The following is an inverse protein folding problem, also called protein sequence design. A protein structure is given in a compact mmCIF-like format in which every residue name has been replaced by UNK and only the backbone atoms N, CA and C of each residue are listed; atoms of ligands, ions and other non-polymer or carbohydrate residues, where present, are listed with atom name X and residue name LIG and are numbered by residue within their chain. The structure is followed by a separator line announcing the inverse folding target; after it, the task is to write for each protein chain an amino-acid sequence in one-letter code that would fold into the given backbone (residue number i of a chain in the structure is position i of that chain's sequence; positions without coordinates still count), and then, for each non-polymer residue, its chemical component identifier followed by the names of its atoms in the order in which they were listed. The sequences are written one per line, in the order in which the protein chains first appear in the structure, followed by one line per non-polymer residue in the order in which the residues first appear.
data_IF_654563618849
#
_entry.id   IF_654563618849
#
_cell.length_a   1.000
_cell.length_b   1.000
_cell.length_c   1.000
_cell.angle_alpha   90.00
_cell.angle_beta   90.00
_cell.angle_gamma   90.00
#
_symmetry.space_group_name_H-M   'P 1'
#
loop_
_entity.id
_entity.type
_entity.pdbx_description
1 polymer ?
#
# COMPACT_ATOMS: atom_id res chain seq x y z
N UNK A 1 9.86 26.93 1.04
CA UNK A 1 9.37 26.11 0.55
C UNK A 1 9.26 25.18 1.86
N UNK A 2 8.34 24.77 2.68
CA UNK A 2 7.88 23.86 3.79
C UNK A 2 8.57 22.70 3.12
N UNK A 3 9.56 22.16 4.45
CA UNK A 3 9.94 20.70 3.96
C UNK A 3 9.02 19.64 4.29
N UNK A 4 8.42 19.64 3.62
CA UNK A 4 7.64 18.38 3.48
C UNK A 4 7.86 17.23 3.61
N UNK A 5 7.71 16.25 4.46
CA UNK A 5 8.00 15.27 4.80
C UNK A 5 6.95 14.00 4.53
N UNK A 6 7.64 13.13 3.78
CA UNK A 6 6.41 12.12 3.33
C UNK A 6 7.02 10.27 3.95
N UNK A 7 6.00 10.30 4.66
CA UNK A 7 6.60 8.34 5.29
C UNK A 7 5.44 7.31 4.33
N UNK A 8 7.08 6.67 4.27
CA UNK A 8 6.84 5.70 3.36
C UNK A 8 6.61 4.26 4.21
N UNK A 9 5.77 3.58 4.37
CA UNK A 9 5.74 1.97 4.97
C UNK A 9 5.67 1.10 3.77
N UNK A 10 6.74 0.41 4.05
CA UNK A 10 7.44 -0.69 3.24
C UNK A 10 7.33 -2.38 3.94
N UNK A 11 6.16 -3.27 3.25
CA UNK A 11 6.19 -4.58 3.42
C UNK A 11 7.49 -5.37 2.65
N UNK A 12 8.11 -6.03 2.64
CA UNK A 12 9.09 -6.99 2.45
C UNK A 12 8.89 -8.18 2.66
N UNK A 13 10.16 -9.17 1.98
CA UNK A 13 10.50 -9.96 2.07
C UNK A 13 12.35 -9.91 1.56
N UNK A 14 13.09 -11.33 2.15
CA UNK A 14 13.80 -11.80 2.06
C UNK A 14 14.26 -11.71 0.32
N UNK A 15 14.06 -10.81 -0.47
CA UNK A 15 14.70 -10.97 -2.12
C UNK A 15 15.59 -10.28 -2.71
N UNK A 16 16.61 -9.51 -2.12
CA UNK A 16 17.47 -8.66 -2.59
C UNK A 16 17.63 -8.10 -3.99
N UNK A 17 17.57 -9.31 -4.90
CA UNK A 17 17.63 -9.77 -6.06
C UNK A 17 16.35 -8.58 -6.97
N UNK A 18 15.16 -8.45 -6.46
CA UNK A 18 13.86 -8.20 -6.47
C UNK A 18 13.96 -6.28 -6.17
N UNK A 19 14.23 -6.13 -5.30
CA UNK A 19 14.67 -5.20 -4.63
C UNK A 19 15.18 -4.03 -5.34
N UNK A 20 16.73 -4.39 -5.69
CA UNK A 20 17.54 -4.11 -6.91
C UNK A 20 16.85 -3.53 -8.28
N UNK A 21 15.75 -4.31 -8.52
CA UNK A 21 14.93 -3.70 -9.19
C UNK A 21 14.00 -2.39 -8.79
N UNK A 22 13.18 -2.78 -8.13
CA UNK A 22 12.09 -1.58 -7.62
C UNK A 22 12.72 -0.53 -6.84
N UNK A 23 13.21 -0.96 -6.21
CA UNK A 23 13.37 0.26 -4.79
C UNK A 23 13.95 1.54 -5.76
N UNK A 24 15.04 1.27 -6.66
CA UNK A 24 15.79 2.41 -6.82
C UNK A 24 14.75 3.77 -7.74
N UNK A 25 13.93 2.71 -8.58
CA UNK A 25 12.85 3.27 -9.41
C UNK A 25 11.60 4.36 -8.61
N UNK A 26 11.47 3.82 -7.04
CA UNK A 26 10.39 4.31 -6.00
C UNK A 26 11.31 5.20 -5.53
N UNK A 27 12.54 5.26 -5.16
CA UNK A 27 13.23 6.12 -4.70
C UNK A 27 13.40 7.13 -5.82
N UNK A 28 13.53 7.40 -6.48
CA UNK A 28 13.88 8.05 -7.63
C UNK A 28 12.54 9.02 -7.78
N UNK A 29 11.11 8.43 -7.91
CA UNK A 29 10.21 9.21 -7.96
C UNK A 29 10.33 10.17 -7.17
N UNK A 30 9.72 9.07 -5.84
CA UNK A 30 9.53 9.95 -4.60
C UNK A 30 10.42 11.30 -3.93
N UNK A 31 11.84 10.99 -4.93
CA UNK A 31 12.40 12.23 -4.61
C UNK A 31 12.51 13.51 -4.97
N UNK A 32 12.44 13.25 -6.47
CA UNK A 32 11.67 14.42 -7.38
C UNK A 32 10.58 15.22 -6.69
N UNK A 33 9.73 14.70 -5.75
CA UNK A 33 8.81 15.68 -5.34
C UNK A 33 9.57 16.83 -4.13
N UNK A 34 10.63 16.49 -3.88
CA UNK A 34 11.56 17.48 -3.11
C UNK A 34 11.44 17.56 -1.79
N UNK A 35 10.39 16.82 -0.85
CA UNK A 35 10.35 16.25 0.27
C UNK A 35 11.76 15.51 0.80
N UNK A 36 11.59 15.43 2.13
CA UNK A 36 12.39 14.59 2.97
C UNK A 36 11.70 12.86 3.45
N UNK A 37 12.06 11.89 2.94
CA UNK A 37 11.73 10.73 2.82
C UNK A 37 11.71 10.16 4.67
N UNK A 38 11.09 9.65 4.96
CA UNK A 38 10.94 8.93 6.23
C UNK A 38 10.57 7.54 6.17
N UNK A 39 11.25 7.07 5.52
CA UNK A 39 11.12 5.22 5.00
C UNK A 39 11.14 4.37 6.37
N UNK A 40 9.92 3.45 6.56
CA UNK A 40 9.99 2.48 7.30
C UNK A 40 9.92 1.30 6.39
N UNK A 41 10.25 -0.03 6.97
CA UNK A 41 10.68 -0.73 6.00
C UNK A 41 10.30 -2.42 7.32
N UNK A 42 9.60 -3.70 6.76
CA UNK A 42 9.39 -4.25 7.74
C UNK A 42 9.40 -5.72 6.81
N UNK A 43 11.09 -6.34 6.97
CA UNK A 43 11.26 -7.41 6.47
C UNK A 43 10.57 -8.78 6.97
N UNK A 44 10.07 -9.23 6.16
CA UNK A 44 9.52 -11.03 7.05
C UNK A 44 10.83 -12.45 6.31
N UNK A 45 10.80 -12.73 6.65
CA UNK A 45 11.93 -13.81 6.10
C UNK A 45 10.92 -15.27 5.79
N UNK A 46 11.52 -15.38 4.76
CA UNK A 46 10.81 -16.76 4.19
C UNK A 46 11.93 -17.32 4.24
N UNK A 47 11.77 -18.65 4.39
CA UNK A 47 13.14 -19.82 4.95
C UNK A 47 13.06 -20.72 3.91
N UNK A 48 12.56 -20.65 2.99
CA UNK A 48 12.64 -21.08 1.23
C UNK A 48 13.83 -20.27 -0.02
N UNK A 49 13.47 -18.81 0.92
CA UNK A 49 14.24 -18.12 0.13
C UNK A 49 16.17 -18.24 0.87
N UNK A 50 16.52 -18.06 0.07
CA UNK A 50 18.33 -18.13 -0.01
C UNK A 50 18.88 -16.84 1.26
N UNK A 51 18.38 -16.11 0.97
CA UNK A 51 19.20 -14.53 1.25
C UNK A 51 18.32 -14.70 2.93
N UNK A 52 18.80 -14.34 3.79
CA UNK A 52 19.37 -13.83 5.24
C UNK A 52 18.37 -12.66 5.31
N UNK A 53 18.34 -12.03 6.86
CA UNK A 53 17.41 -10.94 7.01
C UNK A 53 18.67 -9.74 7.00
N UNK A 54 19.97 -9.97 7.38
CA UNK A 54 21.14 -9.42 7.15
C UNK A 54 21.62 -8.81 5.86
N UNK A 55 21.66 -9.96 5.24
CA UNK A 55 21.74 -9.70 3.51
C UNK A 55 20.79 -8.80 3.38
N UNK A 56 19.53 -8.43 3.20
CA UNK A 56 18.92 -7.63 2.82
C UNK A 56 18.29 -6.25 3.41
N UNK A 57 18.82 -6.43 4.84
CA UNK A 57 18.70 -5.28 5.16
C UNK A 57 19.72 -4.42 5.16
N UNK A 58 20.70 -5.12 4.55
CA UNK A 58 22.42 -4.58 4.02
C UNK A 58 22.18 -3.89 2.81
N UNK A 59 21.06 -4.33 2.04
CA UNK A 59 20.36 -4.64 0.77
C UNK A 59 19.62 -2.98 0.70
N UNK A 60 18.90 -3.10 1.81
CA UNK A 60 17.95 -1.36 1.69
C UNK A 60 19.01 -0.75 2.47
N UNK A 61 19.95 -0.84 2.76
CA UNK A 61 21.05 -0.12 3.60
C UNK A 61 21.17 0.84 2.25
N UNK A 62 21.68 0.03 1.79
CA UNK A 62 23.14 0.15 0.35
C UNK A 62 22.02 1.45 -0.48
N UNK A 63 20.57 0.54 -1.05
CA UNK A 63 19.63 1.18 -2.21
C UNK A 63 19.12 2.37 -1.77
N UNK A 64 18.95 2.52 -0.36
CA UNK A 64 18.25 3.86 0.48
C UNK A 64 19.08 4.73 0.83
N UNK A 65 20.38 4.69 0.76
CA UNK A 65 21.55 5.18 1.16
C UNK A 65 21.61 6.95 0.41
N UNK A 66 20.79 7.73 0.95
CA UNK A 66 20.64 9.71 0.43
C UNK A 66 20.51 10.13 1.54
N UNK A 67 20.83 11.34 1.74
CA UNK A 67 20.92 12.97 2.82
C UNK A 67 19.42 12.81 3.05
N UNK A 68 18.36 13.02 1.72
CA UNK A 68 17.74 13.18 2.37
C UNK A 68 16.13 11.83 2.63
N UNK A 69 17.12 11.11 2.74
CA UNK A 69 16.14 9.98 3.45
C UNK A 69 16.49 9.18 4.79
N UNK A 70 15.53 9.38 5.88
CA UNK A 70 15.73 8.38 7.32
C UNK A 70 14.86 7.31 7.03
N UNK A 71 16.06 5.83 6.67
CA UNK A 71 15.68 4.76 6.59
C UNK A 71 15.39 4.08 8.58
N UNK A 72 14.85 3.41 8.44
CA UNK A 72 14.07 2.70 9.74
C UNK A 72 13.95 1.18 9.00
N UNK A 73 14.98 0.41 9.47
CA UNK A 73 14.16 -0.95 9.31
C UNK A 73 14.06 -1.56 10.52
N UNK A 74 12.77 -2.27 10.57
CA UNK A 74 12.02 -2.68 11.92
C UNK A 74 12.29 -3.94 11.88
N UNK A 75 12.79 -4.10 13.22
CA UNK A 75 12.54 -5.51 14.17
C UNK A 75 11.57 -6.07 13.68
N UNK A 76 11.25 -7.68 12.98
CA UNK A 76 10.45 -8.66 13.03
C UNK A 76 9.70 -8.97 14.71
N UNK A 77 8.58 -8.41 14.49
CA UNK A 77 7.88 -8.50 16.31
C UNK A 77 6.89 -9.54 15.45
N UNK A 78 6.31 -9.43 14.03
CA UNK A 78 5.49 -10.42 13.81
C UNK A 78 5.56 -11.05 12.98
N UNK A 79 5.11 -12.84 12.84
CA UNK A 79 5.04 -13.35 11.69
C UNK A 79 3.92 -13.29 10.96
N UNK A 80 3.94 -13.29 9.24
CA UNK A 80 3.17 -12.90 8.69
C UNK A 80 2.80 -11.64 8.35
N UNK A 81 1.99 -11.67 6.57
CA UNK A 81 2.60 -10.30 5.83
C UNK A 81 1.05 -9.52 6.52
N UNK A 82 -0.19 -9.95 8.06
CA UNK A 82 -0.54 -9.07 9.00
C UNK A 82 -0.23 -8.24 9.80
N UNK A 83 0.83 -9.11 10.55
CA UNK A 83 1.68 -8.92 11.36
C UNK A 83 2.79 -7.71 11.17
N UNK A 84 3.17 -7.63 9.48
CA UNK A 84 4.34 -6.77 8.99
C UNK A 84 3.41 -5.71 9.21
N UNK A 85 2.03 -5.41 8.41
CA UNK A 85 1.06 -4.42 8.41
C UNK A 85 1.28 -3.63 9.46
N UNK A 86 1.06 -4.73 10.47
CA UNK A 86 0.92 -4.09 11.99
C UNK A 86 2.07 -3.63 12.58
N UNK A 87 3.25 -4.18 12.21
CA UNK A 87 4.13 -3.85 12.71
C UNK A 87 4.74 -2.01 12.26
N UNK A 88 4.71 -2.30 11.08
CA UNK A 88 4.64 -0.85 10.15
C UNK A 88 3.89 0.15 10.64
N UNK A 89 2.39 -0.14 11.01
CA UNK A 89 1.61 1.03 11.74
C UNK A 89 1.35 1.26 12.67
N UNK A 90 2.07 0.60 13.49
CA UNK A 90 2.82 0.88 15.03
C UNK A 90 3.57 1.60 15.06
N UNK A 91 4.52 1.40 14.33
CA UNK A 91 5.49 2.45 14.55
C UNK A 91 5.78 3.83 13.38
N UNK A 92 5.17 3.97 12.33
CA UNK A 92 4.83 5.14 11.95
C UNK A 92 4.10 5.77 13.01
N UNK A 93 2.84 5.41 13.03
CA UNK A 93 1.99 5.97 14.35
C UNK A 93 2.54 6.57 15.90
N UNK A 94 3.35 6.20 15.93
CA UNK A 94 4.39 6.22 17.09
C UNK A 94 4.94 7.62 16.51
N UNK A 95 5.82 7.07 15.48
CA UNK A 95 6.75 8.24 14.65
C UNK A 95 6.27 9.75 14.63
N UNK A 96 4.72 9.38 14.23
CA UNK A 96 3.82 10.67 14.25
C UNK A 96 3.43 11.49 15.38
N UNK A 97 3.25 10.96 16.25
CA UNK A 97 2.75 11.08 17.60
C UNK A 97 4.18 11.72 18.41
N UNK A 98 5.22 11.31 18.57
CA UNK A 98 6.33 11.91 19.05
C UNK A 98 6.57 12.55 18.65
N UNK A 99 7.47 13.12 17.42
CA UNK A 99 7.53 14.07 16.64
C UNK A 99 6.33 15.53 16.50
N UNK A 100 5.31 14.67 16.95
CA UNK A 100 4.20 16.28 16.99
C UNK A 100 3.90 17.22 15.44
N UNK A 101 3.86 15.79 13.90
CA UNK A 101 3.53 15.70 12.69
C UNK A 101 2.44 16.58 12.50
N UNK A 102 2.36 17.28 11.70
CA UNK A 102 1.05 18.13 10.90
C UNK A 102 0.15 17.07 9.98
N UNK A 103 -0.59 16.57 11.19
CA UNK A 103 -1.35 15.04 10.80
C UNK A 103 -2.15 15.86 9.66
N UNK A 104 -2.72 17.01 9.62
CA UNK A 104 -3.90 16.93 8.46
C UNK A 104 -3.18 17.26 6.76
N UNK A 105 -1.53 17.66 6.77
CA UNK A 105 -0.67 17.82 5.94
C UNK A 105 0.14 16.51 5.03
N UNK A 106 0.06 15.60 6.06
CA UNK A 106 1.19 14.77 6.27
C UNK A 106 0.23 13.34 5.38
N UNK A 107 1.18 12.98 4.56
CA UNK A 107 0.38 11.38 3.94
C UNK A 107 1.49 10.80 3.85
N UNK A 108 0.61 9.22 3.98
CA UNK A 108 1.84 7.72 4.11
C UNK A 108 1.71 7.37 2.24
N UNK A 109 2.96 6.85 2.11
CA UNK A 109 2.98 6.16 1.08
C UNK A 109 2.98 4.47 1.30
N UNK A 110 2.05 3.92 0.53
CA UNK A 110 2.02 2.36 1.41
C UNK A 110 2.73 1.56 0.06
N UNK A 111 3.26 0.79 0.38
CA UNK A 111 3.95 0.16 -0.63
C UNK A 111 4.58 -1.29 -0.51
N UNK A 112 4.46 -2.39 -1.45
CA UNK A 112 4.95 -3.63 -1.14
C UNK A 112 6.63 -3.92 -2.11
N UNK A 113 7.14 -4.71 -1.45
CA UNK A 113 8.29 -4.24 -2.60
C UNK A 113 8.62 -5.44 -3.99
N UNK A 114 6.99 -5.85 -4.72
CA UNK A 114 7.68 -6.77 -5.70
C UNK A 114 6.38 -5.98 -6.78
N UNK A 115 5.90 -4.18 -6.38
CA UNK A 115 5.51 -3.55 -7.00
C UNK A 115 6.20 -2.79 -8.31
N UNK A 116 6.41 -2.77 -9.23
CA UNK A 116 7.47 -1.98 -9.82
C UNK A 116 6.39 -0.77 -10.68
N UNK A 117 7.35 0.23 -10.73
CA UNK A 117 6.14 1.50 -11.58
C UNK A 117 6.61 1.53 -13.07
N UNK A 118 5.50 2.09 -14.18
CA UNK A 118 5.87 2.17 -15.27
C UNK A 118 6.96 2.92 -15.66
N UNK A 119 7.28 3.10 -16.94
CA UNK A 119 8.33 3.57 -17.37
C UNK A 119 8.54 5.14 -17.33
N UNK A 120 7.31 5.41 -17.45
CA UNK A 120 7.20 6.95 -17.42
C UNK A 120 5.67 7.39 -16.50
N UNK A 121 5.72 6.97 -15.28
CA UNK A 121 4.87 7.75 -14.30
C UNK A 121 4.95 9.21 -14.38
N UNK A 122 3.42 9.64 -13.93
CA UNK A 122 2.96 10.72 -13.86
C UNK A 122 4.36 11.41 -12.53
N UNK A 123 4.31 12.84 -12.20
CA UNK A 123 5.23 13.01 -11.27
C UNK A 123 4.48 12.94 -10.40
N UNK A 124 5.18 12.57 -9.11
CA UNK A 124 4.37 12.37 -7.84
C UNK A 124 3.73 13.75 -7.00
N UNK A 125 4.54 15.09 -7.36
CA UNK A 125 3.87 16.18 -6.87
C UNK A 125 2.51 16.39 -7.89
N UNK A 126 2.10 15.67 -8.96
CA UNK A 126 0.67 15.96 -9.76
C UNK A 126 -0.36 14.80 -9.07
N UNK A 127 0.71 13.91 -8.91
CA UNK A 127 -0.65 12.85 -7.68
C UNK A 127 -0.98 13.18 -6.52
N UNK A 128 0.16 14.00 -6.03
CA UNK A 128 0.00 14.48 -4.30
C UNK A 128 -1.25 15.77 -4.25
N UNK A 129 -1.66 16.39 -5.65
CA UNK A 129 -2.66 17.17 -5.40
C UNK A 129 -4.31 16.64 -5.18
N UNK A 130 -4.07 15.25 -5.16
CA UNK A 130 -5.34 14.75 -5.29
C UNK A 130 -5.48 13.97 -4.14
N UNK A 131 -4.59 14.42 -2.92
CA UNK A 131 -4.85 13.77 -1.14
C UNK A 131 -4.59 14.34 -0.57
N UNK A 132 -6.24 14.66 -0.31
CA UNK A 132 -7.08 15.66 0.48
C UNK A 132 -7.66 15.27 1.29
N UNK A 133 -8.16 15.75 2.10
CA UNK A 133 -9.16 15.34 3.45
C UNK A 133 -8.66 13.96 3.77
N UNK A 134 -9.46 13.22 3.71
CA UNK A 134 -9.31 11.79 4.18
C UNK A 134 -9.67 10.41 2.54
N UNK A 135 -8.54 10.84 1.85
CA UNK A 135 -8.15 10.18 0.74
C UNK A 135 -7.36 8.85 0.41
N UNK A 136 -7.52 8.05 0.09
CA UNK A 136 -6.91 6.67 -0.84
C UNK A 136 -6.40 6.67 -1.98
N UNK A 137 -5.75 7.23 -2.08
CA UNK A 137 -5.06 7.06 -3.81
C UNK A 137 -4.18 6.04 -3.75
N UNK A 138 -4.77 5.03 -4.71
CA UNK A 138 -4.36 3.45 -5.16
C UNK A 138 -4.02 3.51 -6.41
N UNK A 139 -2.95 3.48 -6.44
CA UNK A 139 -1.79 3.40 -7.97
C UNK A 139 -1.44 2.38 -8.91
N UNK A 140 -2.30 1.07 -8.70
CA UNK A 140 -2.00 0.02 -9.67
C UNK A 140 -3.19 -0.26 -10.29
N UNK A 141 -4.17 0.73 -9.85
CA UNK A 141 -5.93 0.49 -10.49
C UNK A 141 -6.29 -0.83 -9.66
N UNK A 142 -7.62 -1.11 -9.97
CA UNK A 142 -8.70 -2.03 -9.56
C UNK A 142 -7.82 -3.57 -10.74
N UNK A 143 -7.53 -4.33 -9.99
CA UNK A 143 -7.39 -5.56 -10.41
C UNK A 143 -8.45 -7.03 -9.63
N UNK A 144 -9.38 -7.55 -9.72
CA UNK A 144 -10.11 -8.54 -9.53
C UNK A 144 -10.72 -7.94 -8.08
N UNK A 145 -11.97 -7.19 -8.14
CA UNK A 145 -12.99 -7.21 -7.59
C UNK A 145 -12.57 -6.82 -6.26
N UNK A 146 -11.23 -6.12 -5.53
CA UNK A 146 -11.08 -5.72 -4.09
C UNK A 146 -10.63 -4.34 -4.21
N UNK A 147 -11.66 -3.55 -3.88
CA UNK A 147 -11.78 -2.01 -3.45
C UNK A 147 -10.45 -1.81 -2.33
N UNK A 148 -9.62 -2.82 -1.52
CA UNK A 148 -8.65 -2.47 -0.52
C UNK A 148 -7.66 -3.49 -1.16
N UNK A 149 -7.00 -3.42 -1.87
CA UNK A 149 -5.95 -3.83 -2.73
C UNK A 149 -4.95 -3.21 -1.52
N UNK A 150 -3.75 -4.14 -1.05
CA UNK A 150 -2.63 -3.49 -0.62
C UNK A 150 -1.54 -2.96 -1.23
N UNK A 151 -2.43 -2.77 -2.74
CA UNK A 151 -1.16 -2.08 -4.08
C UNK A 151 -0.90 -0.68 -3.49
N UNK A 152 0.68 -0.67 -4.38
CA UNK A 152 1.26 0.90 -4.01
C UNK A 152 0.13 2.15 -3.94
N UNK A 153 -0.24 2.55 -2.79
CA UNK A 153 -0.85 3.53 -2.57
C UNK A 153 -0.30 4.97 -1.56
N UNK A 154 -0.74 6.43 -2.29
CA UNK A 154 -0.65 7.24 -1.55
C UNK A 154 -2.37 8.00 -0.48
N UNK A 155 -1.96 7.57 1.18
CA UNK A 155 -2.73 7.77 1.56
C UNK A 155 -3.21 9.33 2.68
N UNK A 156 -3.94 9.89 2.72
CA UNK A 156 -4.02 10.95 3.90
C UNK A 156 -3.68 10.31 5.14
N UNK A 157 -2.55 11.17 6.15
CA UNK A 157 -2.42 10.35 6.88
C UNK A 157 -3.91 10.09 8.03
N UNK A 158 -5.24 10.97 8.31
CA UNK A 158 -6.31 10.73 8.36
C UNK A 158 -7.00 9.34 8.23
N UNK A 159 -7.01 9.23 6.68
CA UNK A 159 -7.71 8.31 5.95
C UNK A 159 -6.98 6.50 6.52
N UNK A 160 -5.68 6.94 6.52
CA UNK A 160 -4.90 5.47 7.20
C UNK A 160 -4.87 5.63 8.25
N UNK A 161 -4.96 6.24 9.52
CA UNK A 161 -4.94 5.57 10.94
C UNK A 161 -6.69 5.78 11.03
N UNK A 162 -7.38 6.11 10.44
CA UNK A 162 -8.82 5.57 11.04
C UNK A 162 -9.50 4.34 9.89
N UNK A 163 -8.99 3.88 8.99
CA UNK A 163 -9.17 3.12 8.06
C UNK A 163 -8.11 1.65 8.65
N UNK A 164 -6.89 1.39 7.92
CA UNK A 164 -6.02 0.89 7.99
C UNK A 164 -4.92 0.82 9.00
N UNK A 165 -4.78 1.34 10.46
CA UNK A 165 -4.09 1.09 11.35
C UNK A 165 -5.13 0.73 12.15
N UNK A 166 -6.51 1.02 12.45
CA UNK A 166 -7.30 0.60 13.49
C UNK A 166 -8.06 -0.87 13.12
N UNK A 167 -8.22 -1.37 11.48
CA UNK A 167 -8.52 -2.70 11.16
C UNK A 167 -7.49 -3.41 11.15
N UNK A 168 -5.90 -3.04 11.13
CA UNK A 168 -4.75 -4.11 11.93
C UNK A 168 -5.00 -4.19 13.32
N UNK A 169 -4.60 -3.49 14.07
CA UNK A 169 -4.64 -3.26 15.34
C UNK A 169 -5.17 -4.23 15.96
N UNK A 170 -6.47 -4.32 15.76
CA UNK A 170 -7.48 -5.28 16.61
C UNK A 170 -7.79 -6.74 16.37
N UNK A 171 -7.03 -7.16 14.68
CA UNK A 171 -7.20 -8.39 14.03
C UNK A 171 -6.20 -9.19 14.57
N UNK A 172 -6.44 -10.47 14.21
CA UNK A 172 -5.77 -11.54 14.56
C UNK A 172 -4.44 -11.25 13.19
N UNK A 173 -3.41 -12.10 13.46
CA UNK A 173 -2.53 -11.68 12.65
C UNK A 173 -2.39 -12.89 11.64
N UNK A 174 -3.76 -13.97 11.60
CA UNK A 174 -3.79 -15.06 10.64
C UNK A 174 -4.65 -14.35 9.35
N UNK A 175 -5.16 -13.10 9.94
CA UNK A 175 -5.83 -12.58 8.36
C UNK A 175 -5.17 -12.38 7.50
N UNK A 176 -5.90 -12.08 6.05
CA UNK A 176 -5.50 -10.89 5.16
C UNK A 176 -5.92 -9.69 5.47
N UNK A 177 -5.00 -8.58 5.29
CA UNK A 177 -4.82 -7.78 5.67
C UNK A 177 -5.87 -6.80 4.62
N UNK A 178 -6.61 -7.15 3.21
CA UNK A 178 -6.97 -6.37 2.77
C UNK A 178 -8.48 -6.71 3.22
N UNK A 179 -8.80 -8.02 3.82
CA UNK A 179 -9.56 -8.39 4.14
C UNK A 179 -10.49 -7.71 5.78
N UNK A 180 -9.00 -7.73 6.73
CA UNK A 180 -9.14 -6.73 7.71
C UNK A 180 -10.34 -5.30 7.60
N UNK A 181 -9.58 -4.92 6.62
CA UNK A 181 -9.56 -3.51 6.16
C UNK A 181 -10.91 -3.48 6.23
N UNK A 182 -11.49 -4.54 4.75
CA UNK A 182 -12.80 -4.44 3.67
C UNK A 182 -14.21 -4.82 5.10
N UNK A 183 -13.64 -5.79 5.91
CA UNK A 183 -14.59 -6.16 6.99
C UNK A 183 -14.64 -5.14 8.30
N UNK A 184 -13.53 -4.29 8.61
CA UNK A 184 -13.17 -3.25 9.18
C UNK A 184 -14.72 -2.08 8.73
N UNK A 185 -14.07 -1.88 7.28
CA UNK A 185 -15.11 -0.97 6.74
C UNK A 185 -16.38 -1.22 6.71
N UNK A 186 -16.93 -2.12 6.26
CA UNK A 186 -18.14 -2.43 5.94
C UNK A 186 -18.66 -2.58 7.59
N UNK A 187 -18.80 -3.28 8.72
CA UNK A 187 -18.99 -2.96 10.02
C UNK A 187 -19.04 -1.54 10.50
N UNK A 188 -18.17 -0.57 10.02
CA UNK A 188 -18.67 0.34 10.73
C UNK A 188 -19.20 1.71 9.80
N UNK A 189 -19.04 1.57 8.32
CA UNK A 189 -19.75 2.52 7.58
C UNK A 189 -20.47 2.08 6.52
N UNK A 190 -21.24 0.30 6.13
CA UNK A 190 -21.74 0.04 5.21
C UNK A 190 -23.17 -0.40 6.48
N UNK A 191 -24.29 0.03 5.97
CA UNK A 191 -25.34 -1.12 5.92
C UNK A 191 -25.75 -1.89 4.88
N UNK A 192 -26.24 -2.90 5.04
CA UNK A 192 -26.18 -4.10 4.03
C UNK A 192 -26.87 -3.21 2.34
N UNK A 193 -27.52 -2.41 2.68
CA UNK A 193 -27.57 -1.79 1.15
C UNK A 193 -26.95 -0.79 0.68
N UNK A 194 -25.69 -0.12 0.84
CA UNK A 194 -24.81 0.06 0.55
C UNK A 194 -23.65 -0.87 -0.06
N UNK A 195 -23.90 -1.81 0.27
CA UNK A 195 -22.86 -2.91 -0.51
C UNK A 195 -22.78 -3.21 -1.46
N UNK A 196 -24.45 -3.37 -2.00
CA UNK A 196 -24.16 -3.29 -3.69
C UNK A 196 -24.45 -1.94 -4.18
N UNK A 197 -24.54 -0.86 -3.62
CA UNK A 197 -24.21 0.17 -4.29
C UNK A 197 -22.53 0.91 -4.35
N UNK A 198 -21.94 0.19 -3.51
CA UNK A 198 -20.65 0.30 -3.51
C UNK A 198 -20.00 -0.56 -4.99
N UNK A 199 -20.15 -1.94 -5.06
CA UNK A 199 -20.10 -3.13 -6.08
C UNK A 199 -20.51 -1.97 -7.15
N UNK A 200 -21.69 -1.44 -7.55
CA UNK A 200 -22.42 -0.46 -8.86
C UNK A 200 -21.57 0.74 -9.15
N UNK A 201 -21.21 1.18 -8.03
CA UNK A 201 -20.22 2.57 -8.34
C UNK A 201 -19.10 2.03 -8.84
N UNK A 202 -18.26 1.16 -8.10
CA UNK A 202 -17.28 0.48 -8.80
C UNK A 202 -17.29 0.11 -10.31
N UNK A 203 -18.40 -0.88 -11.09
CA UNK A 203 -18.22 -0.81 -12.34
C UNK A 203 -18.38 0.58 -12.72
N UNK A 204 -19.09 1.23 -12.78
CA UNK A 204 -18.87 2.54 -13.22
C UNK A 204 -17.93 2.93 -13.10
N UNK A 205 -16.97 2.91 -12.48
CA UNK A 205 -15.40 3.39 -12.57
C UNK A 205 -14.77 2.86 -13.32
N UNK A 206 -15.24 1.75 -13.00
CA UNK A 206 -13.99 0.97 -13.78
C UNK A 206 -14.16 0.80 -15.52
N UNK A 207 -15.35 0.86 -15.34
CA UNK A 207 -16.12 1.79 -17.32
C UNK A 207 -15.19 3.29 -17.39
N UNK A 208 -15.64 4.19 -16.99
CA UNK A 208 -14.81 5.54 -16.67
C UNK A 208 -13.56 5.68 -17.09
N UNK A 209 -13.04 4.83 -15.94
CA UNK A 209 -11.29 5.02 -16.02
C UNK A 209 -10.96 4.24 -17.36
N UNK A 210 -11.26 3.35 -17.77
CA UNK A 210 -11.28 2.62 -19.15
C UNK A 210 -11.47 3.73 -20.49
N UNK A 211 -12.62 3.74 -20.18
CA UNK A 211 -12.77 5.09 -21.69
C UNK A 211 -11.51 6.18 -21.10
N UNK A 212 -11.12 7.01 -20.23
CA UNK A 212 -10.44 8.00 -19.91
C UNK A 212 -9.61 7.27 -20.35
N UNK A 213 -8.87 6.04 -20.37
CA UNK A 213 -7.63 5.44 -20.72
C UNK A 213 -7.32 5.53 -22.00
N UNK A 214 -8.01 4.97 -22.53
CA UNK A 214 -8.50 5.51 -24.22
C UNK A 214 -8.04 6.26 -24.94
N UNK A 215 -8.66 8.02 -24.24
CA UNK A 215 -8.73 8.97 -24.88
C UNK A 215 -7.66 9.70 -24.15
N UNK A 216 -6.46 9.02 -23.37
CA UNK A 216 -5.11 10.01 -23.29
C UNK A 216 -5.28 10.63 -22.21
N UNK A 217 -6.42 11.10 -21.60
CA UNK A 217 -6.62 11.69 -20.34
C UNK A 217 -6.78 10.86 -19.07
N UNK A 218 -5.66 11.58 -18.48
CA UNK A 218 -5.85 10.69 -17.32
C UNK A 218 -6.76 11.53 -16.28
N UNK A 219 -7.71 11.04 -16.45
CA UNK A 219 -9.24 11.87 -15.23
C UNK A 219 -8.57 10.71 -13.73
N UNK A 220 -8.58 11.04 -12.52
CA UNK A 220 -9.11 10.74 -11.46
C UNK A 220 -10.54 10.69 -11.23
N UNK A 221 -10.60 9.93 -10.95
CA UNK A 221 -12.40 9.44 -10.90
C UNK A 221 -12.87 9.73 -9.40
N UNK A 222 -13.66 10.57 -8.82
CA UNK A 222 -13.93 10.61 -7.42
C UNK A 222 -15.08 10.02 -7.77
N UNK A 223 -15.07 8.81 -6.22
CA UNK A 223 -16.06 8.79 -5.73
C UNK A 223 -17.19 9.37 -4.54
N UNK A 224 -17.49 10.35 -5.57
CA UNK A 224 -18.38 11.29 -4.83
C UNK A 224 -19.96 10.84 -4.51
N UNK A 225 -19.80 11.07 -3.24
CA UNK A 225 -20.89 12.04 -2.38
C UNK A 225 -22.44 11.62 -2.46
N UNK A 226 -22.96 11.29 -3.35
CA UNK A 226 -24.11 10.63 -3.43
C UNK A 226 -25.10 9.27 -2.40
N UNK A 227 -24.23 8.76 -2.20
CA UNK A 227 -23.88 7.40 -2.09
C UNK A 227 -23.73 6.63 -0.27
N UNK A 228 -22.95 7.95 0.50
CA UNK A 228 -22.15 7.96 1.62
C UNK A 228 -23.05 8.63 2.63
N UNK A 229 -23.78 7.64 4.06
CA UNK A 229 -24.28 8.77 4.55
C UNK A 229 -23.58 10.54 4.90
N UNK A 230 -24.27 11.24 5.40
CA UNK A 230 -23.80 12.58 5.40
C UNK A 230 -22.97 12.84 6.43
N UNK A 231 -22.19 11.51 6.91
CA UNK A 231 -20.86 12.06 8.29
C UNK A 231 -19.74 11.79 8.09
N UNK A 232 -19.26 11.29 7.28
CA UNK A 232 -18.04 10.93 7.13
C UNK A 232 -17.82 10.66 5.20
N UNK A 233 -17.39 11.75 4.47
CA UNK A 233 -16.75 11.22 2.67
C UNK A 233 -15.31 11.12 2.69
N UNK A 234 -15.45 9.79 2.75
CA UNK A 234 -13.72 9.10 2.52
C UNK A 234 -14.04 9.21 0.98
N UNK A 235 -12.61 9.67 0.58
CA UNK A 235 -12.12 9.80 -1.01
C UNK A 235 -11.56 8.56 -1.09
N UNK A 236 -12.18 7.30 -2.00
CA UNK A 236 -11.02 6.69 -2.63
C UNK A 236 -11.37 7.13 -4.07
N UNK A 237 -9.80 7.23 -4.03
CA UNK A 237 -9.37 7.49 -5.69
C UNK A 237 -8.57 6.31 -6.59
N UNK A 238 -8.60 5.79 -7.94
CA UNK A 238 -8.35 5.50 -8.34
C UNK A 238 -7.45 5.46 -9.48
N UNK A 239 -6.05 5.64 -9.52
CA UNK A 239 -5.44 5.80 -10.67
C UNK A 239 -4.72 4.46 -11.28
N UNK A 240 -5.20 4.61 -13.25
CA UNK A 240 -4.89 3.77 -13.15
C UNK A 240 -3.58 3.40 -13.57
N UNK A 241 -3.28 1.59 -13.64
CA UNK A 241 -1.77 1.72 -14.22
C UNK A 241 -0.28 2.22 -13.86
N UNK A 242 -0.22 2.99 -12.90
CA UNK A 242 1.39 3.12 -12.60
C UNK A 242 2.28 2.37 -11.87
N UNK A 243 1.50 1.29 -11.42
CA UNK A 243 2.37 0.10 -10.62
C UNK A 243 1.98 -1.54 -11.24
N UNK A 244 2.94 -2.22 -11.11
CA UNK A 244 2.67 -3.65 -11.41
C UNK A 244 3.26 -4.41 -10.52
N UNK A 245 2.60 -5.67 -10.64
CA UNK A 245 3.07 -6.37 -9.34
C UNK A 245 4.00 -7.61 -10.04
N UNK A 246 5.23 -7.42 -10.12
CA UNK A 246 6.32 -8.17 -10.54
C UNK A 246 6.49 -9.13 -9.47
N UNK A 247 6.10 -9.72 -8.68
CA UNK A 247 6.42 -10.37 -7.34
C UNK A 247 5.94 -12.24 -8.03
N UNK A 248 5.04 -12.09 -8.61
CA UNK A 248 4.18 -13.45 -8.97
C UNK A 248 5.67 -13.98 -10.01
N UNK A 249 5.82 -13.05 -11.15
CA UNK A 249 6.73 -13.96 -12.32
C UNK A 249 7.98 -14.17 -11.47
N UNK A 250 8.41 -13.07 -10.64
CA UNK A 250 9.79 -14.17 -9.25
C UNK A 250 9.62 -14.72 -9.27
N UNK A 251 8.59 -15.15 -8.30
CA UNK A 251 8.59 -16.21 -7.74
C UNK A 251 8.63 -17.72 -8.02
N UNK A 252 7.93 -17.70 -9.65
CA UNK A 252 7.64 -18.62 -10.53
C UNK A 252 9.13 -19.02 -11.06
N UNK A 253 9.81 -17.97 -11.53
CA UNK A 253 11.13 -18.26 -12.00
C UNK A 253 12.02 -18.34 -10.78
N UNK A 254 12.23 -18.36 -9.71
CA UNK A 254 12.39 -19.59 -8.59
C UNK A 254 12.41 -20.77 -7.99
N UNK A 255 11.03 -21.40 -8.87
CA UNK A 255 10.13 -22.86 -8.54
C UNK A 255 8.98 -22.52 -7.53
N UNK A 256 9.22 -21.28 -6.86
CA UNK A 256 8.15 -21.40 -5.95
C UNK A 256 6.39 -20.58 -6.36
N UNK A 257 5.87 -21.34 -5.84
CA UNK A 257 3.98 -21.26 -5.78
C UNK A 257 4.21 -21.15 -4.90
N UNK A 258 3.20 -19.94 -4.92
CA UNK A 258 1.55 -19.50 -4.01
C UNK A 258 0.58 -20.16 -4.18
N UNK A 259 0.12 -20.84 -3.00
CA UNK A 259 -1.17 -21.21 -2.70
C UNK A 259 -1.86 -20.44 -1.50
N UNK A 260 -3.33 -20.49 -1.99
CA UNK A 260 -3.98 -20.05 -1.04
C UNK A 260 -4.75 -21.01 -0.68
N UNK A 261 -4.64 -21.12 0.65
CA UNK A 261 -5.54 -22.19 1.46
C UNK A 261 -6.69 -21.58 2.06
N UNK A 262 -8.24 -21.76 1.84
CA UNK A 262 -8.91 -21.24 2.20
C UNK A 262 -9.08 -22.08 3.51
N UNK A 263 -8.78 -21.68 4.82
CA UNK A 263 -9.42 -22.79 5.83
C UNK A 263 -10.17 -22.42 6.68
N UNK A 264 -11.40 -21.20 6.09
CA UNK A 264 -12.67 -20.72 6.53
C UNK A 264 -13.21 -19.80 5.70
N UNK A 265 -14.84 -19.45 5.79
CA UNK A 265 -15.02 -18.36 5.48
C UNK A 265 -14.25 -16.59 5.31
N UNK A 266 -13.33 -16.80 6.33
CA UNK A 266 -12.63 -15.44 6.81
C UNK A 266 -10.97 -15.98 6.75
N UNK A 267 -10.34 -17.07 6.52
CA UNK A 267 -9.28 -17.31 6.78
C UNK A 267 -8.34 -17.65 5.18
N UNK A 268 -7.79 -16.99 4.96
CA UNK A 268 -7.30 -16.96 3.92
C UNK A 268 -5.48 -17.28 4.26
N UNK A 269 -4.74 -18.41 3.91
CA UNK A 269 -3.42 -18.56 4.37
C UNK A 269 -2.67 -18.61 2.95
N UNK A 270 -1.66 -18.04 2.96
CA UNK A 270 -0.74 -18.29 1.92
C UNK A 270 0.59 -18.97 1.85
N UNK A 271 0.32 -20.12 1.50
CA UNK A 271 1.38 -21.29 1.39
C UNK A 271 2.15 -20.94 0.13
N UNK A 272 3.74 -20.76 0.47
CA UNK A 272 4.60 -20.63 -0.57
C UNK A 272 5.36 -22.80 -0.80
N UNK A 273 5.42 -23.49 -1.90
CA UNK A 273 5.46 -24.24 -1.86
C UNK A 273 6.94 -24.11 -3.01
N UNK A 274 7.99 -25.02 -2.59
CA UNK A 274 8.82 -25.00 -3.91
C UNK A 274 7.79 -26.34 -5.14
N UNK A 275 8.24 -26.19 -6.05
CA UNK A 275 7.83 -27.03 -7.51
C UNK A 275 8.55 -27.87 -7.14
#
# INVERSE_FOLDING_TARGET
MENNIYIIGTTAINRPDLHNIVIPKWKKWLLESGGKLKWFINIDILEFLQDSYEITKKNFENLLEDSKIELVILEQQYNKFLGACKNLSENIKNYVENNNLDKNNLKIIWLEDDWDLIEDPPKFSELEKYCFGKTHLNLSGIKNNYIWALAPSILTYEFWVNIFYVAWKNQNIDLCPEKSIGNYYQSKYCNHENTQNIILLREKIEQQVLKDMIFKNTKIVNLNQDYISNQEILFIKLFPYITFDIGIEYMQNKNIKKKYIKKNRNQIVIEYKML
#
